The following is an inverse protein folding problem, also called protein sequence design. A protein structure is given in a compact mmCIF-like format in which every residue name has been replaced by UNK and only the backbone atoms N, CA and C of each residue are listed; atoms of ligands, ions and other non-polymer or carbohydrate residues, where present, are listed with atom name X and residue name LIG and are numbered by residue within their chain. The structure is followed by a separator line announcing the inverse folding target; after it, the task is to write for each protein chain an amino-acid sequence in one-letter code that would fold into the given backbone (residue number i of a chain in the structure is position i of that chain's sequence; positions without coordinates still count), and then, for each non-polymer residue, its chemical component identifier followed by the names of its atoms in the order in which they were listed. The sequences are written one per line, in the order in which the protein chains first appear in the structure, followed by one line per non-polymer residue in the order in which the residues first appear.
data_IF_095307440037
#
_entry.id   IF_095307440037
#
_cell.length_a   1.000
_cell.length_b   1.000
_cell.length_c   1.000
_cell.angle_alpha   90.00
_cell.angle_beta   90.00
_cell.angle_gamma   90.00
#
_symmetry.space_group_name_H-M   'P 1'
#
loop_
_entity.id
_entity.type
_entity.pdbx_description
1 polymer ?
#
# COMPACT_ATOMS: atom_id res chain seq x y z
N UNK A 1 -14.45 4.88 -19.33
CA UNK A 1 -13.83 5.10 -18.08
C UNK A 1 -12.14 5.06 -18.66
N UNK A 2 -11.24 6.38 -17.24
CA UNK A 2 -10.45 6.83 -17.60
C UNK A 2 -9.15 5.98 -16.76
N UNK A 3 -8.11 5.31 -18.39
CA UNK A 3 -7.32 4.36 -17.95
C UNK A 3 -6.20 4.51 -17.09
N UNK A 4 -6.09 6.09 -16.73
CA UNK A 4 -4.83 6.30 -15.85
C UNK A 4 -5.62 5.93 -14.35
N UNK A 5 -6.79 5.98 -13.67
CA UNK A 5 -7.20 5.96 -12.62
C UNK A 5 -7.33 4.70 -12.38
N UNK A 6 -7.60 3.60 -13.47
CA UNK A 6 -7.77 2.02 -13.70
C UNK A 6 -5.93 1.62 -13.24
N UNK A 7 -5.10 2.41 -13.76
CA UNK A 7 -3.98 1.86 -13.97
C UNK A 7 -3.00 1.93 -12.23
N UNK A 8 -3.45 2.89 -11.73
CA UNK A 8 -3.26 4.06 -10.38
C UNK A 8 -3.62 2.83 -9.35
N UNK A 9 -4.92 2.67 -9.44
CA UNK A 9 -5.63 1.70 -8.71
C UNK A 9 -5.02 -0.05 -8.86
N UNK A 10 -4.72 -0.62 -9.75
CA UNK A 10 -4.09 -2.01 -10.35
C UNK A 10 -2.48 -1.59 -9.30
N UNK A 11 -1.74 -0.42 -9.82
CA UNK A 11 -0.40 -0.19 -9.35
C UNK A 11 -0.38 -0.40 -7.95
N UNK A 12 -1.51 -0.01 -6.79
CA UNK A 12 -1.63 0.09 -5.52
C UNK A 12 -2.15 -1.24 -5.28
N UNK A 13 -2.96 -2.23 -5.80
CA UNK A 13 -2.92 -3.46 -5.45
C UNK A 13 -1.85 -4.20 -5.54
N UNK A 14 -1.14 -4.32 -6.75
CA UNK A 14 -0.05 -5.34 -7.14
C UNK A 14 1.02 -4.65 -5.75
N UNK A 15 1.40 -3.57 -5.58
CA UNK A 15 1.96 -2.61 -4.81
C UNK A 15 2.33 -3.38 -3.93
N UNK A 16 1.01 -3.15 -2.87
CA UNK A 16 0.79 -4.17 -1.58
C UNK A 16 0.54 -5.56 -1.52
N UNK A 17 0.33 -5.98 -2.61
CA UNK A 17 0.15 -7.40 -2.48
C UNK A 17 2.22 -7.84 -2.66
N UNK A 18 3.05 -7.37 -3.29
CA UNK A 18 4.06 -7.37 -2.97
C UNK A 18 4.86 -6.71 -1.84
N UNK A 19 4.37 -5.87 -1.26
CA UNK A 19 5.09 -5.45 -0.09
C UNK A 19 5.04 -6.63 0.92
N UNK A 20 3.60 -6.81 0.82
CA UNK A 20 2.84 -8.21 2.11
C UNK A 20 3.23 -9.25 1.64
N UNK A 21 4.02 -9.74 0.65
CA UNK A 21 5.18 -11.19 0.64
C UNK A 21 6.31 -10.93 0.75
N UNK A 22 7.01 -9.57 0.97
CA UNK A 22 8.35 -9.01 1.36
C UNK A 22 8.12 -9.18 2.63
N UNK A 23 6.72 -8.30 3.34
CA UNK A 23 7.19 -8.79 5.25
C UNK A 23 6.77 -9.58 5.44
N UNK A 24 6.11 -11.06 5.01
CA UNK A 24 6.11 -12.24 4.96
C UNK A 24 7.33 -13.26 5.31
N UNK A 25 8.11 -13.01 4.13
CA UNK A 25 9.44 -13.28 3.85
C UNK A 25 10.37 -12.26 5.09
N UNK A 26 10.01 -11.15 5.22
CA UNK A 26 10.70 -10.42 6.66
C UNK A 26 11.02 -11.02 7.75
N UNK A 27 9.33 -11.51 7.91
CA UNK A 27 8.83 -12.29 9.10
C UNK A 27 9.24 -13.39 9.49
N UNK A 28 10.06 -13.88 8.08
CA UNK A 28 10.61 -15.97 8.32
C UNK A 28 11.92 -15.02 9.12
N UNK A 29 12.66 -13.97 8.66
CA UNK A 29 14.28 -13.65 8.76
C UNK A 29 14.63 -13.62 10.66
N UNK A 30 13.04 -13.88 11.77
CA UNK A 30 13.86 -14.01 13.17
C UNK A 30 13.32 -12.54 13.59
N UNK A 31 12.58 -11.47 12.83
CA UNK A 31 11.80 -10.24 13.53
C UNK A 31 10.32 -10.76 14.05
N UNK A 32 9.33 -10.67 15.11
CA UNK A 32 8.56 -10.98 15.45
C UNK A 32 7.42 -10.85 14.67
N UNK A 33 6.48 -11.95 14.12
CA UNK A 33 5.42 -11.36 12.75
C UNK A 33 4.26 -10.44 13.45
N UNK A 34 5.07 -9.13 12.34
CA UNK A 34 4.23 -8.24 12.29
C UNK A 34 4.11 -8.11 11.05
N UNK A 35 2.75 -9.02 11.16
CA UNK A 35 1.77 -8.87 9.80
C UNK A 35 0.70 -7.13 9.80
N UNK A 36 1.11 -6.59 8.89
CA UNK A 36 0.30 -5.36 9.36
C UNK A 36 -1.32 -5.19 9.36
N UNK A 37 -1.68 -6.62 8.72
CA UNK A 37 -2.84 -6.34 9.14
C UNK A 37 -3.50 -6.70 10.22
N UNK A 38 -2.79 -7.46 10.78
CA UNK A 38 -2.76 -8.42 12.27
C UNK A 38 -2.45 -7.03 13.17
N UNK A 39 -1.53 -6.01 13.06
CA UNK A 39 -1.35 -4.67 13.69
C UNK A 39 -2.41 -4.01 13.89
N UNK A 40 -2.92 -3.57 12.37
CA UNK A 40 -4.11 -2.65 12.33
C UNK A 40 -5.03 -3.54 12.91
N UNK A 41 -5.55 -4.85 12.86
CA UNK A 41 -6.55 -5.43 13.85
C UNK A 41 -6.18 -5.96 15.18
N UNK A 42 -5.21 -5.51 15.61
CA UNK A 42 -4.58 -5.94 17.34
C UNK A 42 -4.98 -4.52 17.84
N UNK A 43 -4.68 -3.13 16.93
CA UNK A 43 -4.70 -1.95 17.77
C UNK A 43 -6.24 -1.26 17.49
N UNK A 44 -6.84 -1.80 16.83
CA UNK A 44 -8.17 -1.56 16.60
C UNK A 44 -8.90 -2.50 17.43
N UNK A 45 -8.86 -3.65 17.97
CA UNK A 45 -9.49 -4.69 18.67
C UNK A 45 -10.69 -5.30 17.67
N UNK A 46 -10.30 -5.41 16.27
CA UNK A 46 -11.16 -5.46 15.16
C UNK A 46 -11.04 -6.65 14.25
N UNK A 47 -11.68 -7.57 14.06
CA UNK A 47 -11.49 -8.98 13.06
C UNK A 47 -10.41 -8.64 12.50
N UNK A 48 -9.68 -9.71 12.13
CA UNK A 48 -8.37 -9.68 10.95
C UNK A 48 -9.05 -9.13 10.19
N UNK A 49 -10.06 -9.54 9.45
CA UNK A 49 -10.71 -9.15 8.08
C UNK A 49 -10.74 -7.52 7.95
N UNK A 50 -11.17 -6.99 8.48
CA UNK A 50 -11.05 -5.61 8.79
C UNK A 50 -9.15 -4.93 8.46
N UNK A 51 -8.68 -5.47 9.24
CA UNK A 51 -7.08 -5.53 9.14
C UNK A 51 -6.65 -5.43 7.27
N UNK A 52 -7.61 -6.42 7.17
CA UNK A 52 -6.83 -7.17 5.42
C UNK A 52 -7.56 -5.72 4.79
N UNK A 53 -9.23 -5.57 4.96
CA UNK A 53 -9.50 -4.39 4.39
C UNK A 53 -9.10 -2.96 4.79
N UNK A 54 -8.30 -2.66 5.70
CA UNK A 54 -7.82 -1.35 5.81
C UNK A 54 -6.19 -1.06 5.35
N UNK A 55 -5.50 -2.19 5.47
CA UNK A 55 -4.18 -2.02 4.54
C UNK A 55 -4.55 -2.26 2.93
N UNK A 56 -5.59 -3.09 2.19
CA UNK A 56 -5.65 -2.84 0.75
C UNK A 56 -5.76 -0.81 0.78
N UNK A 57 -6.61 -0.71 1.70
CA UNK A 57 -6.79 1.35 1.57
C UNK A 57 -6.38 1.68 1.52
N UNK A 58 -5.35 1.62 2.38
CA UNK A 58 -4.01 2.41 2.67
C UNK A 58 -3.09 2.27 1.68
N UNK A 59 -3.17 0.83 1.04
CA UNK A 59 -2.09 0.51 -0.69
C UNK A 59 -2.75 1.50 -1.36
N UNK A 60 -3.77 1.52 -1.90
CA UNK A 60 -4.53 2.06 -2.51
C UNK A 60 -4.28 3.57 -2.65
N UNK A 61 -4.51 4.17 -1.44
CA UNK A 61 -3.93 5.57 -0.92
C UNK A 61 -2.37 5.75 -1.00
N UNK A 62 -1.92 5.04 -1.05
CA UNK A 62 -0.21 5.18 -1.39
C UNK A 62 -0.07 5.26 -2.92
N UNK A 63 -0.86 4.21 -3.51
CA UNK A 63 -0.76 4.54 -5.27
C UNK A 63 -1.03 5.76 -5.59
N UNK A 64 -1.83 6.28 -5.21
CA UNK A 64 -2.41 7.71 -5.80
C UNK A 64 -1.60 9.03 -5.30
N UNK A 65 -0.96 8.80 -3.72
CA UNK A 65 0.15 9.72 -3.01
C UNK A 65 0.83 9.72 -4.40
N UNK A 66 1.65 8.42 -4.57
CA UNK A 66 2.86 8.29 -5.42
C UNK A 66 2.56 9.17 -7.45
N UNK A 67 1.22 8.10 -7.55
CA UNK A 67 1.13 9.01 -8.78
C UNK A 67 0.63 10.52 -9.24
N UNK A 68 -0.04 11.06 -7.90
CA UNK A 68 -0.09 12.21 -7.75
C UNK A 68 1.15 13.12 -7.24
N UNK A 69 1.64 13.34 -6.39
CA UNK A 69 2.90 13.78 -5.79
C UNK A 69 3.74 13.53 -7.01
N UNK A 70 4.17 12.18 -7.33
CA UNK A 70 5.23 12.08 -8.13
C UNK A 70 4.79 13.17 -9.38
N UNK A 71 3.48 12.99 -9.94
CA UNK A 71 2.72 13.67 -11.09
C UNK A 71 3.22 15.09 -10.86
N UNK A 72 3.34 15.86 -10.01
CA UNK A 72 3.29 17.36 -8.98
C UNK A 72 5.08 17.34 -9.64
N UNK A 73 5.72 16.39 -8.70
CA UNK A 73 7.29 16.58 -9.02
C UNK A 73 8.05 16.35 -10.35
N UNK A 74 7.27 15.81 -10.95
CA UNK A 74 7.76 15.90 -12.67
C UNK A 74 7.61 17.24 -13.83
N UNK A 75 6.36 17.57 -12.80
CA UNK A 75 6.33 18.81 -13.62
C UNK A 75 7.21 20.69 -13.05
N UNK A 76 7.63 20.20 -11.83
CA UNK A 76 8.24 20.76 -11.01
C UNK A 76 10.08 20.90 -11.79
N UNK A 77 10.13 19.74 -11.75
CA UNK A 77 11.72 19.97 -12.03
C UNK A 77 12.08 19.85 -14.03
N UNK A 78 11.15 19.82 -14.88
CA UNK A 78 10.82 20.24 -15.87
C UNK A 78 11.29 21.77 -16.37
N UNK A 79 10.56 22.39 -15.22
CA UNK A 79 11.03 24.40 -15.28
C UNK A 79 11.86 24.72 -14.07
N UNK A 80 12.61 24.24 -13.61
CA UNK A 80 13.91 24.32 -12.94
C UNK A 80 15.03 24.63 -13.74
#
# INVERSE_FOLDING_TARGET
MNTKMQRTVLAGIVGTAIMTIIMMIASLMGMPKMSPPQMLSGTLGMPIFVGWGMHFIIGVLFAFTYTYMCFFKYKLVMFG
#
